data_IF_187459510729
#
_entry.id   IF_187459510729
#
_cell.length_a   1.000
_cell.length_b   1.000
_cell.length_c   1.000
_cell.angle_alpha   90.00
_cell.angle_beta   90.00
_cell.angle_gamma   90.00
#
_symmetry.space_group_name_H-M   'P 1'
#
loop_
_entity.id
_entity.type
_entity.pdbx_description
1 polymer ?
#
# COMPACT_ATOMS: atom_id res chain seq x y z
N UNK A 1 -11.87 14.71 13.39
CA UNK A 1 -12.18 12.95 12.97
C UNK A 1 -11.39 12.19 13.28
N UNK A 2 -9.98 12.84 12.81
CA UNK A 2 -8.57 11.90 13.31
C UNK A 2 -8.59 11.73 14.28
N UNK A 3 -9.18 12.50 15.92
CA UNK A 3 -9.07 12.07 17.30
C UNK A 3 -10.06 11.53 17.54
N UNK A 4 -11.01 10.46 16.93
CA UNK A 4 -11.66 9.53 17.13
C UNK A 4 -10.81 7.92 17.34
N UNK A 5 -9.87 7.81 16.34
CA UNK A 5 -9.20 6.87 16.48
C UNK A 5 -9.96 5.19 15.87
N UNK A 6 -10.96 5.93 14.87
CA UNK A 6 -11.83 4.81 14.02
C UNK A 6 -11.46 4.84 12.65
N UNK A 7 -10.71 4.11 12.23
CA UNK A 7 -10.20 3.41 11.16
C UNK A 7 -11.69 3.58 9.90
N UNK A 8 -12.51 3.30 10.23
CA UNK A 8 -14.34 3.40 9.43
C UNK A 8 -14.98 5.11 9.24
N UNK A 9 -14.22 5.89 10.45
CA UNK A 9 -15.16 7.23 10.50
C UNK A 9 -13.81 8.16 9.76
N UNK A 10 -14.13 8.24 8.60
CA UNK A 10 -13.38 9.15 7.27
C UNK A 10 -14.15 10.13 6.47
N UNK A 11 -13.40 10.94 6.63
CA UNK A 11 -13.91 12.31 5.29
C UNK A 11 -13.02 11.69 3.87
N UNK A 12 -14.17 12.74 3.10
CA UNK A 12 -13.63 12.50 1.81
C UNK A 12 -12.78 13.30 1.72
N UNK A 13 -11.49 13.23 1.85
CA UNK A 13 -10.67 14.80 1.23
C UNK A 13 -10.35 14.47 -0.35
N UNK A 14 -11.10 13.69 -0.96
CA UNK A 14 -10.81 13.48 -2.67
C UNK A 14 -10.69 15.32 -3.00
N UNK A 15 -12.16 15.60 -2.66
CA UNK A 15 -11.72 17.16 -3.26
C UNK A 15 -10.77 18.33 -2.94
N UNK A 16 -10.24 17.77 -1.81
CA UNK A 16 -8.87 18.48 -1.63
C UNK A 16 -7.64 18.29 -2.56
N UNK A 17 -7.27 16.97 -2.60
CA UNK A 17 -6.23 16.34 -3.13
C UNK A 17 -6.64 16.54 -4.75
N UNK A 18 -8.20 16.60 -5.52
CA UNK A 18 -8.50 17.39 -6.29
C UNK A 18 -8.04 18.60 -6.79
N UNK A 19 -8.01 19.63 -5.65
CA UNK A 19 -7.96 20.77 -6.23
C UNK A 19 -6.66 21.39 -6.31
N UNK A 20 -5.58 20.75 -5.73
CA UNK A 20 -3.89 21.19 -5.53
C UNK A 20 -2.85 19.92 -6.30
N UNK A 21 -1.72 20.62 -6.25
CA UNK A 21 -0.87 19.48 -6.69
C UNK A 21 -0.15 18.45 -6.26
N UNK A 22 0.13 17.44 -6.67
CA UNK A 22 0.90 16.45 -6.56
C UNK A 22 1.76 16.39 -6.96
N UNK A 23 2.77 16.02 -5.97
CA UNK A 23 4.62 15.43 -6.31
C UNK A 23 4.78 14.00 -6.51
N UNK A 24 5.35 14.16 -7.73
CA UNK A 24 5.86 12.83 -8.40
C UNK A 24 6.86 12.28 -8.08
N UNK A 25 6.89 11.69 -6.84
CA UNK A 25 7.20 10.50 -5.95
C UNK A 25 6.25 9.21 -5.50
N UNK A 26 6.93 8.30 -5.18
CA UNK A 26 6.43 7.07 -4.26
C UNK A 26 7.21 7.12 -2.89
N UNK A 27 6.87 7.22 -2.43
CA UNK A 27 7.43 6.23 -0.65
C UNK A 27 6.90 5.08 -0.32
N UNK A 28 7.01 4.07 0.21
CA UNK A 28 6.57 2.82 1.41
C UNK A 28 7.30 2.47 1.67
N UNK A 29 6.19 2.02 3.16
CA UNK A 29 6.81 1.63 4.10
C UNK A 29 7.01 -0.10 4.12
N UNK A 30 8.28 -0.53 3.87
CA UNK A 30 8.88 -2.14 4.36
C UNK A 30 10.05 -1.79 5.21
N UNK A 31 9.63 -3.33 6.09
CA UNK A 31 10.81 -3.78 7.27
C UNK A 31 10.86 -3.02 7.98
N UNK A 32 10.52 -1.76 8.41
CA UNK A 32 10.56 -0.71 9.53
C UNK A 32 11.48 0.65 8.32
N UNK A 33 11.58 1.10 7.18
CA UNK A 33 11.75 2.14 6.87
C UNK A 33 11.24 2.54 5.85
N UNK A 34 10.72 3.90 4.94
CA UNK A 34 10.36 4.27 4.06
C UNK A 34 11.05 3.97 2.75
N UNK A 35 10.55 3.51 1.81
CA UNK A 35 11.83 3.19 0.68
C UNK A 35 11.25 4.04 -0.52
N UNK A 36 12.02 4.32 -1.11
CA UNK A 36 11.25 5.13 -2.50
C UNK A 36 11.08 4.44 -3.25
N UNK A 37 10.10 4.17 -4.04
CA UNK A 37 9.49 3.17 -4.81
C UNK A 37 8.98 4.10 -6.15
N UNK A 38 8.88 5.28 -6.14
CA UNK A 38 9.01 5.95 -7.91
C UNK A 38 9.33 7.55 -7.74
N UNK A 39 9.88 7.61 -8.40
CA UNK A 39 10.89 9.12 -9.15
C UNK A 39 11.22 9.37 -10.55
N UNK A 40 10.86 10.29 -10.63
CA UNK A 40 11.41 10.89 -12.54
C UNK A 40 12.63 10.10 -13.09
N UNK A 41 12.51 9.66 -13.82
CA UNK A 41 13.78 9.10 -14.99
C UNK A 41 15.28 9.37 -14.19
N UNK A 42 15.19 11.33 -14.19
CA UNK A 42 16.61 11.64 -13.82
C UNK A 42 17.15 10.85 -12.57
N UNK A 43 16.15 10.62 -11.21
CA UNK A 43 16.65 10.12 -9.86
C UNK A 43 16.02 8.90 -9.62
N UNK A 44 16.10 8.22 -10.71
CA UNK A 44 15.83 6.59 -10.90
C UNK A 44 17.09 5.87 -10.12
N UNK A 45 18.21 6.15 -10.17
CA UNK A 45 19.46 5.89 -9.39
C UNK A 45 18.86 5.86 -7.49
N UNK A 46 18.43 6.48 -7.36
CA UNK A 46 17.93 6.42 -5.77
C UNK A 46 16.70 5.52 -5.56
N UNK A 47 16.20 5.14 -6.60
CA UNK A 47 14.83 4.09 -6.03
C UNK A 47 15.43 2.79 -5.57
N UNK A 48 14.69 2.33 -4.27
CA UNK A 48 15.22 1.76 -3.39
C UNK A 48 15.79 1.96 -2.39
N UNK A 49 16.33 2.95 -2.15
CA UNK A 49 16.92 4.20 -1.15
C UNK A 49 15.83 4.20 0.39
N UNK A 50 16.20 4.44 1.31
CA UNK A 50 15.56 5.23 2.46
C UNK A 50 15.10 6.37 2.52
N UNK A 51 13.55 7.08 2.45
CA UNK A 51 13.90 8.22 2.17
C UNK A 51 13.84 8.69 3.70
N UNK A 52 14.54 9.68 4.31
CA UNK A 52 15.11 10.03 5.46
C UNK A 52 14.26 10.93 5.55
N UNK A 53 13.82 11.88 5.19
CA UNK A 53 12.92 13.63 5.40
C UNK A 53 12.77 14.25 3.98
N UNK A 54 11.30 14.85 4.21
CA UNK A 54 10.97 15.89 3.54
C UNK A 54 11.39 17.33 3.88
N UNK A 55 11.71 18.13 3.09
CA UNK A 55 12.47 19.65 3.60
C UNK A 55 12.83 19.37 4.41
N UNK A 56 13.55 18.42 5.22
CA UNK A 56 14.45 18.47 5.94
C UNK A 56 13.48 17.62 7.37
N UNK A 57 12.75 17.92 7.15
CA UNK A 57 11.25 16.74 8.52
C UNK A 57 11.46 15.46 8.19
N UNK A 58 11.92 14.58 9.66
CA UNK A 58 11.83 13.47 9.32
C UNK A 58 11.21 12.76 8.59
N UNK A 59 11.00 11.25 8.70
CA UNK A 59 9.47 10.70 8.59
C UNK A 59 8.72 10.27 9.22
N UNK A 60 9.30 9.46 10.42
CA UNK A 60 8.66 9.43 11.82
C UNK A 60 7.97 10.92 12.20
N UNK A 61 8.40 11.66 12.43
CA UNK A 61 7.94 12.97 12.35
C UNK A 61 7.12 13.04 11.26
N UNK A 62 6.76 13.18 10.26
CA UNK A 62 5.69 13.14 9.13
C UNK A 62 4.79 12.71 9.42
N UNK A 63 4.94 10.96 9.18
CA UNK A 63 3.56 9.88 9.70
C UNK A 63 3.11 10.44 11.17
N UNK A 64 3.77 10.80 12.18
CA UNK A 64 2.90 11.60 13.50
C UNK A 64 2.13 12.89 13.17
N UNK A 65 2.33 13.29 12.36
CA UNK A 65 1.77 14.99 11.94
C UNK A 65 0.16 14.29 10.89
N UNK A 66 0.26 13.12 10.01
CA UNK A 66 -0.67 12.74 9.46
C UNK A 66 -1.29 11.93 10.68
N UNK A 67 -1.38 11.74 11.53
CA UNK A 67 -2.15 11.33 12.84
C UNK A 67 -3.17 12.37 13.04
N UNK A 68 -2.84 13.79 12.67
CA UNK A 68 -3.95 14.72 12.76
C UNK A 68 -4.87 14.74 11.82
N UNK A 69 -4.23 14.21 10.94
CA UNK A 69 -5.34 13.74 9.71
C UNK A 69 -6.26 13.00 9.35
N UNK A 70 -5.43 11.99 9.28
CA UNK A 70 -6.37 10.85 9.44
C UNK A 70 -6.68 9.80 10.37
N UNK A 71 -7.84 9.12 10.46
CA UNK A 71 -7.97 8.61 11.33
C UNK A 71 -7.52 7.23 11.28
N UNK A 72 -6.92 6.40 11.80
CA UNK A 72 -6.10 5.12 12.22
C UNK A 72 -6.67 4.49 14.00
N UNK A 73 -6.61 3.49 13.79
CA UNK A 73 -6.61 2.34 15.48
C UNK A 73 -5.63 1.54 15.65
N UNK A 74 -4.93 2.26 14.63
CA UNK A 74 -3.58 1.23 14.63
C UNK A 74 -2.48 2.07 14.01
N UNK A 75 -1.17 1.59 14.54
CA UNK A 75 0.33 2.33 13.54
C UNK A 75 0.35 1.97 12.04
N UNK A 76 -0.42 0.54 12.02
CA UNK A 76 0.08 0.11 10.36
C UNK A 76 -1.14 0.90 9.48
N UNK A 77 -2.45 1.07 10.27
CA UNK A 77 -3.33 1.98 9.21
C UNK A 77 -2.82 3.28 9.17
N UNK A 78 -1.86 3.76 10.26
CA UNK A 78 -1.59 5.34 10.08
C UNK A 78 -0.71 5.29 8.76
N UNK A 79 0.69 4.39 8.63
CA UNK A 79 1.42 4.09 7.84
C UNK A 79 0.70 4.29 6.58
N UNK A 80 -0.08 2.87 6.21
CA UNK A 80 -0.80 3.21 4.57
C UNK A 80 -1.49 4.21 4.32
N UNK A 81 -2.00 5.07 5.51
CA UNK A 81 -3.04 6.06 4.80
C UNK A 81 -1.57 7.30 4.67
N UNK A 82 -0.81 7.58 5.26
CA UNK A 82 0.39 8.12 5.20
C UNK A 82 0.99 8.03 3.38
N UNK A 83 1.27 7.08 3.30
CA UNK A 83 1.40 6.60 1.94
C UNK A 83 0.76 7.18 1.27
N UNK A 84 -0.51 6.81 0.87
CA UNK A 84 -1.63 7.42 0.06
C UNK A 84 -2.15 9.17 -0.01
N UNK A 85 -1.32 9.90 1.16
CA UNK A 85 -1.16 11.33 0.96
C UNK A 85 -0.27 11.72 0.97
N UNK A 86 0.73 11.10 1.39
CA UNK A 86 2.28 11.52 0.80
C UNK A 86 2.68 12.94 -0.10
N UNK A 87 2.41 12.48 -0.98
CA UNK A 87 2.52 13.14 -2.44
C UNK A 87 1.71 14.35 -2.87
N UNK A 88 0.99 14.47 -1.47
CA UNK A 88 -0.38 15.86 -1.68
C UNK A 88 0.32 17.26 -1.25
N UNK A 89 0.16 18.01 -2.37
CA UNK A 89 0.37 19.16 -1.66
C UNK A 89 -0.15 19.92 -0.66
N UNK A 90 -1.52 19.79 -0.69
CA UNK A 90 -2.39 20.44 0.15
C UNK A 90 -2.32 19.73 1.64
N UNK A 91 -1.69 18.46 1.56
CA UNK A 91 -1.60 17.89 2.82
C UNK A 91 -0.52 18.06 3.63
N UNK A 92 0.75 18.06 3.00
CA UNK A 92 2.13 18.86 3.13
C UNK A 92 2.21 20.13 3.94
N UNK A 93 1.03 21.23 3.37
CA UNK A 93 1.39 22.84 3.43
C UNK A 93 0.33 22.78 4.79
N UNK A 94 -0.70 22.17 4.59
CA UNK A 94 -1.46 21.74 5.99
C UNK A 94 -0.88 21.19 7.19
N UNK A 95 0.45 20.60 6.99
CA UNK A 95 1.49 19.87 7.92
C UNK A 95 2.61 20.95 8.12
N UNK A 96 2.51 21.65 7.29
CA UNK A 96 3.67 22.81 7.63
C UNK A 96 4.97 21.94 7.23
N UNK A 97 4.84 21.12 6.25
CA UNK A 97 5.79 20.32 5.71
C UNK A 97 6.71 21.16 4.61
N UNK A 98 5.84 21.66 3.41
CA UNK A 98 5.95 21.94 2.37
C UNK A 98 5.45 23.42 2.08
N UNK A 99 5.15 23.86 1.27
CA UNK A 99 4.49 25.54 1.66
C UNK A 99 3.97 25.30 -0.11
N UNK A 100 2.41 25.69 -0.02
CA UNK A 100 1.69 25.38 -1.80
C UNK A 100 2.71 26.23 -2.58
N UNK A 101 3.24 25.73 -3.81
CA UNK A 101 3.62 26.44 -5.02
C UNK A 101 4.90 25.88 -5.09
N UNK A 102 5.99 26.07 -3.71
CA UNK A 102 7.33 25.27 -4.12
C UNK A 102 7.68 24.16 -3.81
N UNK A 103 8.38 23.75 -4.29
CA UNK A 103 9.30 22.60 -4.46
C UNK A 103 9.44 21.78 -3.52
N UNK A 104 9.39 20.66 -3.43
CA UNK A 104 9.72 19.64 -2.26
C UNK A 104 10.72 18.67 -2.44
N UNK A 105 12.14 19.11 -1.25
CA UNK A 105 12.87 18.17 -1.22
C UNK A 105 12.89 16.94 -0.53
N UNK A 106 12.89 15.73 -1.03
CA UNK A 106 13.15 14.53 -0.92
C UNK A 106 14.56 13.85 -0.42
N UNK A 107 14.84 13.65 0.88
CA UNK A 107 16.80 13.55 1.27
C UNK A 107 16.00 11.81 1.63
N UNK A 108 17.33 10.98 0.62
CA UNK A 108 16.98 9.94 1.02
C UNK A 108 18.64 9.35 1.43
N UNK A 109 18.65 8.39 1.65
CA UNK A 109 20.26 7.72 2.23
C UNK A 109 21.36 7.50 1.25
N UNK A 110 20.92 7.76 -0.06
CA UNK A 110 21.69 7.48 -0.84
C UNK A 110 21.60 9.50 -1.85
N UNK A 111 21.14 9.95 -1.48
CA UNK A 111 21.49 11.27 -1.65
C UNK A 111 19.62 11.97 -1.30
N UNK A 112 19.62 13.25 -2.48
CA UNK A 112 18.36 13.98 -2.12
C UNK A 112 18.12 14.92 -3.61
N UNK A 113 16.89 14.91 -3.58
CA UNK A 113 16.76 15.51 -5.54
C UNK A 113 15.03 16.73 -4.69
N UNK A 114 14.61 16.97 -6.00
CA UNK A 114 13.61 17.85 -5.56
C UNK A 114 12.81 17.58 -6.78
N UNK A 115 11.12 17.69 -6.13
CA UNK A 115 10.43 18.01 -7.22
C UNK A 115 9.13 18.85 -7.26
N UNK A 116 8.69 19.32 -8.52
CA UNK A 116 7.80 20.30 -8.10
C UNK A 116 6.30 19.67 -8.54
N UNK A 117 5.20 20.38 -8.00
CA UNK A 117 4.06 19.73 -7.55
C UNK A 117 3.29 19.64 -9.13
N UNK A 118 2.73 18.84 -9.81
CA UNK A 118 1.91 18.62 -10.96
C UNK A 118 0.60 19.00 -10.75
N UNK A 119 -0.43 19.34 -11.12
CA UNK A 119 -1.57 19.64 -11.39
C UNK A 119 -2.06 18.07 -11.40
N UNK A 120 -3.39 17.73 -10.75
CA UNK A 120 -4.15 16.24 -11.22
C UNK A 120 -4.15 15.58 -12.05
N UNK A 121 -4.22 16.69 -13.18
CA UNK A 121 -4.68 16.22 -14.80
C UNK A 121 -3.48 15.41 -15.31
N UNK A 122 -2.15 16.16 -14.88
CA UNK A 122 -1.00 15.90 -15.22
C UNK A 122 -0.15 14.31 -14.82
N UNK A 123 -0.80 14.69 -13.27
CA UNK A 123 0.21 13.24 -12.58
C UNK A 123 0.01 11.92 -12.90
N UNK A 124 -1.37 11.66 -13.82
CA UNK A 124 -1.42 10.26 -14.40
C UNK A 124 -0.65 9.82 -15.53
N UNK A 125 -0.08 11.12 -16.52
CA UNK A 125 0.56 11.41 -17.65
C UNK A 125 2.43 11.44 -16.99
N UNK A 126 2.59 11.63 -16.40
CA UNK A 126 3.64 11.66 -15.21
C UNK A 126 4.55 10.62 -15.26
N UNK A 127 5.82 10.37 -16.18
CA UNK A 127 6.61 9.42 -16.18
C UNK A 127 7.36 8.54 -15.18
N UNK A 128 6.88 8.08 -14.32
CA UNK A 128 7.71 7.98 -13.15
C UNK A 128 8.46 6.41 -13.37
N UNK A 129 9.39 6.47 -13.19
CA UNK A 129 10.38 5.08 -13.29
C UNK A 129 9.90 4.10 -11.29
N UNK A 130 9.42 2.95 -11.83
CA UNK A 130 9.40 2.36 -10.35
C UNK A 130 10.23 1.10 -9.94
N UNK A 131 10.46 1.58 -8.95
CA UNK A 131 10.85 -0.01 -8.00
C UNK A 131 10.98 -1.19 -8.78
N UNK A 132 9.71 -1.57 -9.27
CA UNK A 132 9.06 -2.76 -9.52
C UNK A 132 9.27 -3.09 -10.88
N UNK A 133 9.60 -1.74 -11.80
CA UNK A 133 10.07 -2.03 -13.06
C UNK A 133 11.20 -2.20 -13.22
N UNK A 134 12.39 -1.98 -12.01
CA UNK A 134 13.45 -2.51 -12.13
C UNK A 134 13.86 -3.68 -12.15
N UNK A 135 12.69 -4.05 -11.83
CA UNK A 135 13.47 -5.87 -11.32
C UNK A 135 13.53 -6.81 -12.95
N UNK A 136 14.32 -7.43 -12.71
CA UNK A 136 14.58 -8.21 -14.07
C UNK A 136 13.60 -9.57 -13.96
N UNK A 137 13.19 -10.13 -13.04
CA UNK A 137 11.99 -11.41 -12.87
C UNK A 137 11.53 -10.35 -11.66
N UNK A 138 9.91 -10.96 -12.19
CA UNK A 138 8.49 -10.84 -11.21
C UNK A 138 8.48 -12.44 -10.40
N UNK A 139 8.66 -12.39 -8.84
CA UNK A 139 8.94 -13.45 -8.26
C UNK A 139 6.91 -14.10 -7.81
N UNK A 140 6.82 -15.30 -8.60
CA UNK A 140 5.59 -16.19 -8.79
C UNK A 140 4.84 -15.64 -7.39
N UNK A 141 5.66 -14.71 -5.95
CA UNK A 141 4.84 -14.42 -5.06
C UNK A 141 4.77 -12.73 -4.88
N UNK A 142 5.41 -12.25 -6.05
CA UNK A 142 5.13 -10.93 -5.88
C UNK A 142 3.71 -10.28 -6.14
N UNK A 143 3.40 -9.25 -5.01
CA UNK A 143 2.24 -8.40 -5.00
C UNK A 143 1.20 -8.08 -6.35
N UNK A 144 0.19 -8.64 -6.25
CA UNK A 144 -0.35 -8.19 -7.73
C UNK A 144 -1.87 -7.18 -6.97
N UNK A 145 -1.57 -6.07 -7.54
CA UNK A 145 -2.27 -4.97 -7.76
C UNK A 145 -3.47 -5.37 -8.71
N UNK A 146 -4.67 -4.48 -8.34
CA UNK A 146 -5.97 -4.84 -9.28
C UNK A 146 -6.01 -6.12 -8.76
N UNK A 147 -5.73 -7.30 -8.12
CA UNK A 147 -6.63 -8.61 -8.25
C UNK A 147 -7.49 -8.74 -6.94
N UNK A 148 -8.69 -9.14 -6.73
CA UNK A 148 -9.34 -9.56 -5.43
C UNK A 148 -8.36 -10.52 -4.82
N UNK A 149 -8.35 -11.69 -5.61
CA UNK A 149 -7.00 -12.72 -4.94
C UNK A 149 -6.83 -13.27 -5.91
N UNK A 150 -5.88 -14.36 -6.07
CA UNK A 150 -4.58 -15.00 -6.55
C UNK A 150 -4.72 -16.00 -6.00
N UNK A 151 -3.81 -17.15 -6.64
CA UNK A 151 -3.83 -18.45 -6.10
C UNK A 151 -2.70 -19.48 -6.98
N UNK A 152 -2.08 -19.84 -6.47
CA UNK A 152 -0.88 -20.50 -7.51
C UNK A 152 -0.09 -21.38 -7.24
N UNK A 153 0.34 -23.19 -7.55
CA UNK A 153 1.67 -23.62 -6.96
C UNK A 153 2.54 -23.12 -7.25
N UNK A 154 3.56 -23.18 -6.35
CA UNK A 154 4.91 -22.87 -6.25
C UNK A 154 5.63 -24.19 -6.73
N UNK A 155 5.27 -24.96 -5.96
CA UNK A 155 6.09 -26.36 -6.29
C UNK A 155 4.93 -27.52 -5.88
N UNK A 156 5.42 -29.01 -5.28
CA UNK A 156 4.32 -30.50 -5.62
C UNK A 156 3.99 -29.79 -3.91
N UNK A 157 4.16 -29.08 -2.95
CA UNK A 157 4.43 -28.72 -1.70
C UNK A 157 3.44 -27.30 -1.06
N UNK A 158 4.00 -26.66 -1.77
CA UNK A 158 3.31 -25.00 -1.51
C UNK A 158 2.51 -24.51 -2.19
N UNK A 159 1.87 -24.04 -1.96
CA UNK A 159 0.84 -23.18 -2.50
C UNK A 159 0.32 -21.74 -2.39
N UNK A 160 0.51 -20.72 -2.88
CA UNK A 160 0.77 -19.08 -2.58
C UNK A 160 -0.44 -18.91 -2.72
N UNK A 161 -1.00 -18.26 -1.80
CA UNK A 161 -2.52 -17.34 -2.29
C UNK A 161 -2.63 -15.84 -1.40
N UNK A 162 -2.89 -15.06 -2.59
CA UNK A 162 -2.93 -13.30 -2.03
C UNK A 162 -4.41 -13.31 -2.12
N UNK A 163 -5.03 -12.83 -1.33
CA UNK A 163 -5.81 -12.30 -1.03
C UNK A 163 -6.14 -10.86 -0.87
N UNK A 164 -6.60 -9.89 -1.47
CA UNK A 164 -6.28 -8.56 -1.70
C UNK A 164 -8.48 -7.97 -1.06
N UNK A 165 -8.94 -8.35 -1.13
CA UNK A 165 -10.27 -8.12 -1.36
C UNK A 165 -11.52 -8.78 -1.24
N UNK A 166 -12.19 -8.41 0.08
CA UNK A 166 -13.39 -9.66 -0.06
C UNK A 166 -14.39 -9.27 -0.68
N UNK A 167 -14.65 -9.45 -2.15
CA UNK A 167 -15.39 -9.12 -3.08
C UNK A 167 -15.27 -10.25 -4.43
N UNK A 168 -16.28 -10.70 -4.82
CA UNK A 168 -17.02 -11.75 -6.06
C UNK A 168 -17.53 -10.20 -7.37
N UNK A 169 -16.78 -10.79 -8.78
CA UNK A 169 -17.25 -9.70 -10.08
C UNK A 169 -17.67 -11.54 -10.66
N UNK A 170 -18.24 -10.85 -11.80
CA UNK A 170 -18.72 -11.84 -12.98
C UNK A 170 -17.55 -12.63 -13.32
N UNK A 171 -16.57 -11.78 -13.44
CA UNK A 171 -14.96 -12.52 -13.95
C UNK A 171 -13.95 -12.91 -13.15
N UNK A 172 -14.39 -12.71 -11.41
CA UNK A 172 -13.61 -13.57 -10.60
C UNK A 172 -14.99 -13.69 -9.50
N UNK A 173 -15.28 -14.76 -9.93
CA UNK A 173 -16.52 -15.44 -8.91
C UNK A 173 -15.49 -16.57 -8.22
N UNK A 174 -16.24 -16.50 -6.55
CA UNK A 174 -15.65 -17.36 -5.08
C UNK A 174 -15.01 -18.88 -5.93
N UNK A 175 -16.41 -19.24 -6.82
CA UNK A 175 -16.23 -20.62 -7.53
C UNK A 175 -14.79 -20.76 -8.63
N UNK A 176 -14.58 -19.79 -8.90
CA UNK A 176 -13.83 -20.02 -10.01
C UNK A 176 -12.45 -20.16 -9.51
N UNK A 177 -12.53 -20.28 -8.13
CA UNK A 177 -10.86 -20.58 -7.67
C UNK A 177 -10.81 -22.30 -7.36
N UNK A 178 -9.57 -22.83 -8.18
CA UNK A 178 -9.66 -24.18 -8.37
C UNK A 178 -10.21 -24.59 -7.81
N UNK A 179 -10.85 -26.09 -8.11
CA UNK A 179 -11.81 -27.18 -7.43
C UNK A 179 -10.70 -27.85 -6.23
N UNK A 180 -9.33 -27.36 -6.43
CA UNK A 180 -8.05 -27.93 -5.76
C UNK A 180 -8.10 -27.60 -4.51
N UNK A 181 -8.94 -26.37 -4.78
CA UNK A 181 -8.81 -25.87 -2.73
C UNK A 181 -9.85 -26.52 -2.52
N UNK A 182 -11.15 -27.24 -2.71
CA UNK A 182 -12.29 -27.65 -1.63
C UNK A 182 -11.89 -28.93 -1.22
N UNK A 183 -10.70 -29.95 -1.86
CA UNK A 183 -10.55 -31.61 -0.99
C UNK A 183 -9.25 -31.64 -1.08
N UNK A 184 -8.29 -30.58 -1.35
CA UNK A 184 -6.88 -31.08 -0.78
C UNK A 184 -6.17 -30.71 0.01
N UNK A 185 -7.14 -29.72 0.72
CA UNK A 185 -6.78 -29.21 2.35
C UNK A 185 -7.24 -30.02 3.69
N UNK A 186 -8.09 -31.16 2.86
CA UNK A 186 -8.55 -32.44 4.20
C UNK A 186 -7.44 -33.76 3.67
N UNK A 187 -6.60 -34.09 2.85
CA UNK A 187 -5.84 -34.65 2.42
C UNK A 187 -4.21 -34.98 2.74
N UNK A 188 -3.63 -33.34 2.22
CA UNK A 188 -1.96 -32.98 2.63
C UNK A 188 -1.65 -32.48 3.68
N UNK A 189 -1.45 -33.55 4.77
CA UNK A 189 -1.12 -32.66 6.09
C UNK A 189 0.28 -31.97 5.92
N UNK A 190 0.65 -32.15 4.64
CA UNK A 190 2.35 -31.69 4.25
C UNK A 190 2.21 -30.09 4.03
N UNK A 191 1.20 -29.77 3.42
CA UNK A 191 1.28 -28.67 2.73
C UNK A 191 1.25 -26.76 3.26
N UNK A 192 2.61 -26.47 2.76
CA UNK A 192 2.55 -25.25 3.84
C UNK A 192 2.00 -24.01 2.89
N UNK A 193 1.32 -23.32 3.24
CA UNK A 193 0.57 -22.15 2.42
C UNK A 193 1.23 -21.05 3.28
N UNK A 194 1.74 -20.42 2.68
CA UNK A 194 2.16 -18.80 2.78
C UNK A 194 0.83 -17.93 2.25
N UNK A 195 0.26 -17.36 3.41
CA UNK A 195 -0.40 -16.19 3.32
C UNK A 195 -0.15 -14.91 3.44
N UNK A 196 -0.65 -14.06 2.71
CA UNK A 196 -0.21 -12.62 2.50
C UNK A 196 -1.30 -12.47 2.44
N UNK A 197 -2.02 -11.28 3.77
CA UNK A 197 -2.80 -10.74 3.11
C UNK A 197 -2.72 -9.12 2.93
N UNK A 198 -3.16 -8.70 2.51
CA UNK A 198 -2.76 -7.28 1.55
C UNK A 198 -4.04 -6.58 2.08
N UNK A 199 -3.50 -5.21 2.85
CA UNK A 199 -4.51 -4.42 3.96
C UNK A 199 -5.72 -4.18 2.67
N UNK A 200 -6.46 -4.08 3.12
CA UNK A 200 -8.03 -3.56 2.47
C UNK A 200 -8.54 -2.70 2.85
N UNK A 201 -8.85 -1.75 1.54
CA UNK A 201 -10.15 -1.17 1.86
C UNK A 201 -11.22 -1.94 2.53
N UNK A 202 -12.28 -1.45 3.81
CA UNK A 202 -13.39 -1.78 4.14
C UNK A 202 -14.19 -2.86 3.72
N UNK A 203 -13.95 -4.06 4.49
CA UNK A 203 -14.95 -5.46 3.48
C UNK A 203 -15.96 -4.59 3.89
N UNK A 204 -17.19 -4.97 2.63
CA UNK A 204 -18.28 -5.01 2.96
C UNK A 204 -18.89 -5.65 4.39
N UNK A 205 -19.71 -5.30 4.82
CA UNK A 205 -20.43 -5.98 6.31
C UNK A 205 -20.98 -7.41 5.84
N UNK A 206 -21.09 -8.11 4.59
CA UNK A 206 -22.16 -9.23 4.16
C UNK A 206 -20.93 -10.28 4.21
N UNK A 207 -19.43 -10.02 4.24
CA UNK A 207 -18.42 -11.15 4.22
C UNK A 207 -17.81 -11.66 6.09
N UNK A 208 -18.91 -11.24 7.21
CA UNK A 208 -18.67 -11.48 8.21
C UNK A 208 -20.01 -12.69 8.76
N UNK A 209 -19.83 -13.72 7.70
CA UNK A 209 -19.76 -15.21 8.01
C UNK A 209 -18.89 -15.40 8.82
N UNK A 210 -19.38 -16.29 9.79
CA UNK A 210 -18.13 -16.81 10.51
C UNK A 210 -17.58 -18.20 9.84
N UNK A 211 -18.53 -18.47 9.37
CA UNK A 211 -18.44 -19.92 8.37
C UNK A 211 -17.77 -19.77 7.18
N UNK A 212 -16.58 -18.57 6.30
CA UNK A 212 -16.53 -18.67 5.48
C UNK A 212 -14.85 -17.85 6.20
N UNK A 213 -14.19 -17.85 7.34
CA UNK A 213 -13.58 -17.66 7.35
C UNK A 213 -12.52 -18.66 8.19
N UNK A 214 -12.50 -19.55 7.63
CA UNK A 214 -11.77 -20.58 8.31
C UNK A 214 -10.51 -20.72 8.67
N UNK A 215 -9.71 -20.52 9.57
CA UNK A 215 -8.36 -20.75 10.30
C UNK A 215 -8.33 -21.87 10.45
N UNK A 216 -7.26 -22.53 9.97
CA UNK A 216 -7.63 -23.78 11.33
C UNK A 216 -6.93 -23.66 12.54
N UNK A 217 -7.49 -24.65 13.82
CA UNK A 217 -7.24 -24.13 14.99
C UNK A 217 -5.85 -24.61 15.60
N UNK A 218 -4.84 -24.33 14.34
CA UNK A 218 -3.23 -24.55 15.20
C UNK A 218 -2.92 -23.52 15.01
N UNK A 219 -3.78 -22.51 14.14
CA UNK A 219 -2.96 -20.94 13.98
C UNK A 219 -3.16 -20.57 15.53
N UNK A 220 -3.76 -20.82 16.14
CA UNK A 220 -4.37 -19.82 17.59
C UNK A 220 -3.40 -20.24 18.79
N UNK A 221 -1.88 -20.92 18.32
CA UNK A 221 -0.86 -21.12 19.39
C UNK A 221 0.57 -20.46 18.56
N UNK A 222 0.65 -19.50 17.88
CA UNK A 222 1.98 -18.92 17.90
C UNK A 222 1.90 -17.49 18.00
#
# INVERSE_FOLDING_TARGET
MALIGDSHTTTNIGSVLNSTGLYPFGAEWYDGSWVLTGAEEEDAALLGQTVTALNGVPMDEICTRFGTLVSADNPVKLRRQTEQLLYSEACLDYLGIAESGEPLEVTTSGGSFTVEALPMEDFGDAALSSLSQQRESTPATAYRKGTYYFAQSLDDTTYYIQFNQCMETPSSPWTALPPRWRPSWRRETTARCCWISATTAAAPTACWSPSLCWCPAWWRRA
#
